data_IF_083276777427
#
_entry.id   IF_083276777427
#
_cell.length_a   1.000
_cell.length_b   1.000
_cell.length_c   1.000
_cell.angle_alpha   90.00
_cell.angle_beta   90.00
_cell.angle_gamma   90.00
#
_symmetry.space_group_name_H-M   'P 1'
#
loop_
_entity.id
_entity.type
_entity.pdbx_description
1 polymer ?
#
# COMPACT_ATOMS: atom_id res chain seq x y z
N UNK A 1 18.55 -0.23 9.19
CA UNK A 1 18.99 0.75 9.24
C UNK A 1 19.58 0.90 11.41
N UNK A 2 20.78 1.33 11.50
CA UNK A 2 20.96 1.61 12.92
C UNK A 2 20.11 2.98 13.36
N UNK A 3 20.04 2.72 14.92
CA UNK A 3 18.73 3.39 15.51
C UNK A 3 20.01 4.69 16.35
N UNK A 4 19.42 6.23 15.96
CA UNK A 4 20.65 6.94 16.43
C UNK A 4 19.48 8.47 16.65
N UNK A 5 19.98 9.56 17.37
CA UNK A 5 19.24 10.21 18.14
C UNK A 5 18.70 11.18 17.00
N UNK A 6 19.71 11.35 15.59
CA UNK A 6 19.09 12.28 14.57
C UNK A 6 17.88 11.51 14.08
N UNK A 7 18.07 10.13 14.37
CA UNK A 7 17.02 9.24 13.33
C UNK A 7 15.58 9.80 13.67
N UNK A 8 15.74 10.22 15.12
CA UNK A 8 14.74 9.64 15.83
C UNK A 8 13.79 11.23 15.88
N UNK A 9 14.12 11.98 15.92
CA UNK A 9 13.95 13.68 14.99
C UNK A 9 13.26 13.72 14.35
N UNK A 10 13.64 12.64 13.25
CA UNK A 10 12.88 12.88 12.21
C UNK A 10 11.73 11.90 11.37
N UNK A 11 11.13 11.13 12.65
CA UNK A 11 10.37 10.35 12.89
C UNK A 11 8.84 11.41 12.99
N UNK A 12 8.00 11.07 12.06
CA UNK A 12 6.77 11.95 12.81
C UNK A 12 5.27 10.82 13.40
N UNK A 13 5.87 9.69 13.42
CA UNK A 13 4.89 8.57 13.94
C UNK A 13 4.81 8.38 15.46
N UNK A 14 4.03 8.94 16.21
CA UNK A 14 4.13 9.13 18.02
C UNK A 14 4.67 7.68 18.42
N UNK A 15 4.29 6.98 18.20
CA UNK A 15 3.99 5.09 18.46
C UNK A 15 5.67 4.66 18.10
N UNK A 16 5.91 4.74 16.66
CA UNK A 16 7.74 4.66 16.70
C UNK A 16 8.27 5.52 17.26
N UNK A 17 8.15 6.85 17.38
CA UNK A 17 8.82 7.48 18.39
C UNK A 17 8.83 7.25 19.67
N UNK A 18 8.28 6.53 20.08
CA UNK A 18 8.43 6.58 21.27
C UNK A 18 9.14 5.11 22.00
N UNK A 19 8.69 3.98 21.15
CA UNK A 19 9.61 2.86 20.84
C UNK A 19 11.56 3.23 20.67
N UNK A 20 11.42 3.84 19.56
CA UNK A 20 12.89 4.32 18.97
C UNK A 20 13.73 4.92 20.36
N UNK A 21 13.09 5.58 20.83
CA UNK A 21 13.79 6.90 22.34
C UNK A 21 14.05 5.96 23.21
N UNK A 22 13.08 4.67 23.50
CA UNK A 22 13.47 3.79 24.73
C UNK A 22 14.75 2.60 24.23
N UNK A 23 15.22 2.44 23.22
CA UNK A 23 15.70 1.55 22.57
C UNK A 23 17.47 2.26 22.33
N UNK A 24 17.29 3.61 22.29
CA UNK A 24 18.42 4.53 22.17
C UNK A 24 19.13 4.26 23.47
N UNK A 25 18.87 4.10 24.60
CA UNK A 25 19.23 3.69 26.05
C UNK A 25 19.37 2.44 26.28
N UNK A 26 18.74 1.56 25.35
CA UNK A 26 18.90 0.10 25.45
C UNK A 26 20.05 -0.61 25.15
N UNK A 27 21.05 -1.23 25.97
CA UNK A 27 22.47 -1.73 25.51
C UNK A 27 21.59 -2.97 25.79
N UNK A 28 23.18 -3.84 24.88
CA UNK A 28 22.95 -5.42 24.43
C UNK A 28 22.86 -6.31 25.72
N UNK A 29 22.34 -7.24 25.97
CA UNK A 29 22.10 -8.06 26.86
C UNK A 29 23.82 -8.90 27.19
N UNK A 30 24.09 -8.93 28.31
CA UNK A 30 25.48 -9.43 28.94
C UNK A 30 25.14 -10.62 29.63
N UNK A 31 24.69 -11.66 28.45
CA UNK A 31 24.38 -12.93 29.09
C UNK A 31 25.28 -14.10 27.90
N UNK A 32 26.09 -13.66 27.57
CA UNK A 32 26.65 -14.26 26.79
C UNK A 32 26.34 -15.50 25.59
N UNK A 33 25.01 -14.91 24.93
CA UNK A 33 24.57 -15.75 24.09
C UNK A 33 24.72 -14.60 22.59
N UNK A 34 23.77 -15.14 21.47
CA UNK A 34 24.16 -14.27 20.50
C UNK A 34 22.67 -13.83 20.09
N UNK A 35 22.56 -12.64 19.87
CA UNK A 35 21.53 -11.28 19.53
C UNK A 35 21.58 -10.66 18.17
N UNK A 36 20.35 -10.54 17.56
CA UNK A 36 20.93 -10.09 16.44
C UNK A 36 20.35 -8.56 17.20
N UNK A 37 20.62 -7.69 16.21
CA UNK A 37 21.08 -6.06 16.73
C UNK A 37 19.54 -5.31 17.01
N UNK A 38 19.73 -3.90 17.37
CA UNK A 38 19.11 -3.37 17.31
C UNK A 38 18.70 -2.33 16.26
N UNK A 39 17.88 -2.22 15.39
CA UNK A 39 17.91 -1.89 14.07
C UNK A 39 15.97 -1.23 13.89
N UNK A 40 16.38 -0.13 13.18
CA UNK A 40 15.05 0.97 12.10
C UNK A 40 15.02 -0.02 10.93
N UNK A 41 13.82 -0.61 10.32
CA UNK A 41 13.74 -1.10 9.30
C UNK A 41 12.25 0.02 8.38
N UNK A 42 12.48 0.96 8.64
CA UNK A 42 12.14 2.15 8.20
C UNK A 42 10.45 2.65 8.29
N UNK A 43 10.16 1.21 9.63
CA UNK A 43 8.38 1.54 9.73
C UNK A 43 8.56 1.25 11.43
N UNK A 44 9.44 0.54 12.11
CA UNK A 44 9.43 0.20 13.14
C UNK A 44 10.98 -0.11 13.67
N UNK A 45 11.26 0.09 14.91
CA UNK A 45 12.55 -0.59 16.00
C UNK A 45 12.35 -1.18 16.23
N UNK A 46 13.15 -2.39 16.40
CA UNK A 46 13.19 -3.64 16.88
C UNK A 46 14.65 -3.46 17.86
N UNK A 47 14.20 -4.02 18.68
CA UNK A 47 15.38 -4.53 19.91
C UNK A 47 15.92 -5.40 19.82
N UNK A 48 17.44 -5.76 20.87
CA UNK A 48 18.14 -6.95 20.73
C UNK A 48 17.32 -8.14 20.95
N UNK A 49 17.33 -9.44 19.25
CA UNK A 49 16.66 -9.97 19.81
C UNK A 49 17.07 -11.56 19.38
N UNK A 50 16.39 -12.87 20.58
CA UNK A 50 17.62 -14.02 20.79
C UNK A 50 18.46 -14.70 19.42
N UNK A 51 18.81 -15.10 19.21
CA UNK A 51 19.52 -15.73 17.76
C UNK A 51 18.83 -16.95 17.75
N UNK A 52 18.03 -17.15 16.48
CA UNK A 52 16.78 -18.05 16.54
C UNK A 52 15.86 -18.03 17.00
N UNK A 53 15.78 -16.59 17.42
CA UNK A 53 13.82 -16.78 17.77
C UNK A 53 13.41 -15.53 16.74
N UNK A 54 12.08 -15.03 17.01
CA UNK A 54 11.12 -14.31 16.12
C UNK A 54 10.91 -12.95 17.19
N UNK A 55 11.30 -12.33 17.05
CA UNK A 55 10.53 -10.97 17.57
C UNK A 55 9.39 -10.27 17.10
N UNK A 56 8.52 -9.80 18.23
CA UNK A 56 7.15 -9.88 18.32
C UNK A 56 7.02 -7.78 18.43
N UNK A 57 6.36 -7.13 17.03
CA UNK A 57 6.70 -5.62 18.06
C UNK A 57 4.95 -5.67 17.32
N UNK A 58 4.34 -4.24 17.90
CA UNK A 58 3.53 -4.14 17.70
C UNK A 58 3.21 -3.52 16.61
N UNK A 59 1.94 -3.39 15.92
CA UNK A 59 1.97 -2.41 14.00
C UNK A 59 2.07 -0.84 14.81
N UNK A 60 2.66 -0.06 14.06
CA UNK A 60 2.48 1.17 14.09
C UNK A 60 1.15 1.81 13.41
N UNK A 61 1.09 3.17 13.59
CA UNK A 61 -0.01 3.53 13.57
C UNK A 61 -0.02 3.87 11.65
N UNK A 62 0.88 4.18 11.39
CA UNK A 62 0.63 4.47 9.74
C UNK A 62 1.94 3.69 8.86
N UNK A 63 1.64 2.93 7.86
CA UNK A 63 2.89 2.36 6.96
C UNK A 63 3.59 4.19 6.16
N UNK A 64 4.56 3.98 5.64
CA UNK A 64 5.41 5.15 4.95
C UNK A 64 4.39 5.02 3.71
N UNK A 65 3.87 4.23 3.48
CA UNK A 65 3.82 3.72 2.15
C UNK A 65 2.01 4.39 1.91
N UNK A 66 1.61 5.01 3.16
CA UNK A 66 0.42 5.45 3.07
C UNK A 66 -1.02 4.36 3.49
N UNK A 67 -0.39 3.12 3.86
CA UNK A 67 -1.54 1.97 4.43
C UNK A 67 -1.86 2.58 5.83
N UNK A 68 -3.37 2.51 6.26
CA UNK A 68 -3.52 2.12 7.75
C UNK A 68 -3.46 0.80 8.22
N UNK A 69 -2.81 1.07 9.68
CA UNK A 69 -2.74 -0.35 10.44
C UNK A 69 -3.59 -0.71 11.21
N UNK A 70 -4.29 -2.09 11.61
CA UNK A 70 -4.75 -1.96 12.50
C UNK A 70 -3.86 -2.35 13.84
N UNK A 71 -4.44 -1.56 14.79
CA UNK A 71 -3.31 -1.79 16.27
C UNK A 71 -4.01 -2.89 16.72
N UNK A 72 -4.56 -3.87 16.16
CA UNK A 72 -4.66 -5.22 17.11
C UNK A 72 -3.54 -6.32 16.32
N UNK A 73 -2.80 -5.76 15.43
CA UNK A 73 -1.97 -6.61 14.66
C UNK A 73 -0.62 -6.92 15.47
N UNK A 74 0.10 -7.72 15.24
CA UNK A 74 1.51 -7.88 15.28
C UNK A 74 2.36 -8.11 14.64
N UNK A 75 3.52 -7.29 14.47
CA UNK A 75 4.71 -7.23 13.37
C UNK A 75 5.43 -8.42 13.60
N UNK A 76 6.15 -9.09 12.59
CA UNK A 76 7.38 -9.75 13.06
C UNK A 76 8.59 -10.13 12.32
N UNK A 77 9.28 -10.29 13.34
CA UNK A 77 11.14 -10.66 12.70
C UNK A 77 11.63 -10.85 13.08
N UNK A 78 12.21 -12.37 12.05
CA UNK A 78 13.09 -13.07 12.20
C UNK A 78 14.60 -13.17 12.19
N UNK A 79 15.20 -13.42 13.45
CA UNK A 79 16.31 -13.66 13.92
C UNK A 79 17.13 -14.39 13.79
N UNK A 80 18.02 -15.08 12.87
CA UNK A 80 18.74 -16.18 12.46
C UNK A 80 19.80 -16.62 13.64
N UNK A 81 20.26 -18.03 13.43
CA UNK A 81 20.63 -18.82 14.63
C UNK A 81 22.29 -18.11 14.48
N UNK A 82 22.83 -17.10 13.00
CA UNK A 82 23.84 -16.19 13.62
C UNK A 82 24.31 -15.29 14.00
N UNK A 83 23.03 -14.52 14.48
CA UNK A 83 22.86 -13.42 14.92
C UNK A 83 22.41 -12.24 13.80
N UNK A 84 22.01 -12.43 12.73
CA UNK A 84 22.08 -11.19 11.74
C UNK A 84 20.10 -11.81 11.37
N UNK A 85 19.95 -10.27 11.24
CA UNK A 85 18.23 -10.28 10.86
C UNK A 85 18.18 -11.04 9.60
N UNK A 86 16.96 -11.95 9.43
CA UNK A 86 16.74 -12.23 7.90
C UNK A 86 16.89 -11.43 6.88
N UNK A 87 17.63 -12.22 6.29
CA UNK A 87 17.60 -11.18 4.66
C UNK A 87 16.77 -11.98 3.73
N UNK A 88 15.92 -11.15 2.96
CA UNK A 88 15.09 -12.34 1.62
C UNK A 88 15.92 -12.18 0.48
N UNK A 89 15.88 -13.86 -0.14
CA UNK A 89 16.32 -13.88 -1.12
C UNK A 89 16.32 -13.58 -2.22
N UNK A 90 15.31 -12.89 -2.77
CA UNK A 90 14.69 -12.46 -3.56
C UNK A 90 15.27 -10.70 -4.15
N UNK A 91 15.07 -9.87 -2.53
CA UNK A 91 15.07 -8.34 -2.74
C UNK A 91 16.50 -8.15 -2.30
N UNK A 92 17.18 -9.33 -1.57
CA UNK A 92 18.52 -9.28 -0.97
C UNK A 92 18.48 -8.04 -0.03
N UNK A 93 17.37 -7.69 0.98
CA UNK A 93 16.66 -6.69 2.12
C UNK A 93 16.28 -7.55 3.46
N UNK A 94 16.80 -6.68 4.10
CA UNK A 94 16.07 -7.48 5.45
C UNK A 94 14.67 -7.30 5.38
N UNK A 95 13.83 -8.15 5.82
CA UNK A 95 12.67 -8.17 5.90
C UNK A 95 11.58 -8.51 7.38
N UNK A 96 10.33 -7.97 7.12
CA UNK A 96 9.57 -8.04 8.32
C UNK A 96 8.18 -8.35 7.90
N UNK A 97 7.20 -9.04 8.64
CA UNK A 97 6.47 -9.54 7.98
C UNK A 97 5.47 -8.56 9.02
N UNK A 98 4.38 -7.62 8.16
CA UNK A 98 3.66 -6.94 8.66
C UNK A 98 2.26 -7.10 8.12
N UNK A 99 1.78 -8.25 7.30
CA UNK A 99 0.57 -9.00 6.96
C UNK A 99 -0.13 -8.87 8.00
N UNK A 100 0.12 -9.39 9.48
CA UNK A 100 -1.14 -8.77 10.50
C UNK A 100 -1.32 -7.69 10.99
N UNK A 101 -0.75 -6.79 10.67
CA UNK A 101 -0.68 -5.41 10.60
C UNK A 101 -2.15 -4.88 9.72
N UNK A 102 -2.62 -5.07 8.34
CA UNK A 102 -3.32 -4.77 7.28
C UNK A 102 -4.78 -5.01 7.81
N UNK A 103 -5.18 -4.08 7.92
CA UNK A 103 -6.60 -4.31 8.25
C UNK A 103 -7.28 -4.87 6.55
N UNK A 104 -7.53 -6.36 6.23
CA UNK A 104 -8.44 -6.65 5.44
C UNK A 104 -9.69 -6.29 5.45
N UNK A 105 -10.48 -6.03 6.05
CA UNK A 105 -11.46 -5.20 6.12
C UNK A 105 -11.78 -4.37 5.52
N UNK A 106 -10.76 -3.01 5.85
CA UNK A 106 -10.94 -1.89 5.26
C UNK A 106 -10.32 -2.10 3.72
N UNK A 107 -9.21 -2.92 3.59
CA UNK A 107 -9.26 -3.06 2.22
C UNK A 107 -9.79 -3.83 1.31
N UNK A 108 -10.43 -4.96 1.74
CA UNK A 108 -11.59 -5.28 1.15
C UNK A 108 -13.02 -4.31 0.74
N UNK A 109 -13.16 -3.60 1.66
CA UNK A 109 -14.25 -2.77 1.33
C UNK A 109 -13.75 -1.46 0.31
N UNK A 110 -12.65 -0.80 0.10
CA UNK A 110 -11.84 -0.33 -0.85
C UNK A 110 -12.05 -0.75 -1.95
N UNK A 111 -12.03 -2.07 -2.35
CA UNK A 111 -11.82 -2.99 -3.40
C UNK A 111 -13.18 -3.30 -4.02
N UNK A 112 -14.34 -3.17 -3.41
CA UNK A 112 -15.32 -2.98 -3.40
C UNK A 112 -16.07 -1.24 -4.00
N UNK A 113 -15.80 -0.91 -3.53
CA UNK A 113 -15.96 0.30 -3.62
C UNK A 113 -14.98 0.73 -4.79
N UNK A 114 -14.00 0.84 -4.91
CA UNK A 114 -13.54 0.42 -6.61
C UNK A 114 -14.44 -0.74 -7.62
N UNK A 115 -14.52 -1.83 -7.80
CA UNK A 115 -15.74 -2.17 -8.39
C UNK A 115 -16.73 -1.62 -9.00
N UNK A 116 -17.37 -1.16 -7.77
CA UNK A 116 -18.76 -0.02 -7.91
C UNK A 116 -18.27 0.97 -9.16
N UNK A 117 -17.17 1.61 -8.65
CA UNK A 117 -16.70 2.70 -9.60
C UNK A 117 -16.68 2.32 -11.14
N UNK A 118 -15.24 1.35 -11.05
CA UNK A 118 -14.95 0.73 -12.27
C UNK A 118 -16.49 0.34 -13.33
N UNK A 119 -16.88 -0.62 -13.23
CA UNK A 119 -18.40 -1.25 -13.39
C UNK A 119 -19.39 0.40 -13.71
N UNK A 120 -19.66 1.29 -13.21
CA UNK A 120 -20.37 2.17 -13.45
C UNK A 120 -19.66 2.70 -14.47
N UNK A 121 -18.51 3.20 -14.28
CA UNK A 121 -18.11 4.11 -15.40
C UNK A 121 -18.32 3.22 -16.90
N UNK A 122 -17.90 1.74 -17.05
CA UNK A 122 -17.65 0.77 -17.98
C UNK A 122 -19.59 0.97 -18.12
N UNK A 123 -20.52 1.20 -17.81
CA UNK A 123 -21.78 1.11 -18.21
C UNK A 123 -22.15 2.30 -18.79
N UNK A 124 -22.01 3.48 -17.85
CA UNK A 124 -22.11 4.80 -18.50
C UNK A 124 -21.34 5.42 -19.83
N UNK A 125 -20.41 5.00 -20.25
CA UNK A 125 -19.75 4.36 -21.13
C UNK A 125 -20.46 4.18 -22.16
N UNK A 126 -20.97 2.84 -22.04
CA UNK A 126 -21.10 1.96 -22.98
C UNK A 126 -23.14 2.85 -22.94
N UNK A 127 -23.41 3.19 -22.65
CA UNK A 127 -24.95 3.81 -22.79
C UNK A 127 -24.49 5.29 -23.56
N UNK A 128 -23.51 5.99 -23.33
CA UNK A 128 -23.39 7.21 -23.88
C UNK A 128 -22.95 7.44 -25.08
N UNK A 129 -22.15 6.21 -25.60
CA UNK A 129 -21.80 5.80 -26.94
C UNK A 129 -22.63 5.29 -27.65
N UNK A 130 -23.92 4.72 -27.00
CA UNK A 130 -25.01 4.25 -27.46
C UNK A 130 -26.00 5.32 -27.86
N UNK A 131 -26.19 6.40 -27.09
CA UNK A 131 -26.88 7.43 -27.42
C UNK A 131 -26.42 8.60 -28.27
N UNK A 132 -24.89 8.35 -28.47
CA UNK A 132 -24.06 9.70 -29.22
C UNK A 132 -24.04 8.96 -30.38
N UNK A 133 -23.92 7.75 -30.96
CA UNK A 133 -24.20 6.84 -32.04
C UNK A 133 -25.85 7.42 -32.36
N UNK A 134 -26.86 6.83 -32.01
CA UNK A 134 -28.27 7.23 -32.10
C UNK A 134 -28.40 8.62 -32.45
N UNK A 135 -28.18 9.51 -31.93
CA UNK A 135 -28.34 11.06 -31.86
C UNK A 135 -27.91 11.62 -33.42
N UNK A 136 -26.47 10.73 -34.30
CA UNK A 136 -25.67 11.69 -35.22
C UNK A 136 -25.98 10.45 -36.43
N UNK A 137 -26.20 9.21 -36.54
CA UNK A 137 -27.49 8.30 -37.09
C UNK A 137 -28.60 9.18 -37.92
N UNK A 138 -29.32 9.42 -36.81
CA UNK A 138 -30.86 9.93 -37.35
C UNK A 138 -30.37 11.32 -37.60
N UNK A 139 -30.03 11.29 -39.12
CA UNK A 139 -30.58 13.17 -39.51
C UNK A 139 -31.83 13.91 -39.56
N UNK A 140 -33.07 13.35 -38.83
CA UNK A 140 -33.90 13.94 -38.69
C UNK A 140 -34.48 14.37 -37.16
N UNK A 141 -33.25 13.91 -36.21
CA UNK A 141 -33.28 14.58 -34.67
C UNK A 141 -32.34 15.51 -34.63
N UNK A 142 -31.52 15.92 -36.01
CA UNK A 142 -30.05 17.22 -35.47
C UNK A 142 -31.31 18.28 -35.49
N UNK A 143 -31.08 19.01 -33.94
CA UNK A 143 -31.80 20.46 -34.20
C UNK A 143 -30.58 20.69 -33.33
N UNK A 144 -30.23 22.50 -32.95
CA UNK A 144 -29.33 22.84 -31.88
C UNK A 144 -29.54 22.03 -30.78
N UNK A 145 -30.58 22.10 -30.41
CA UNK A 145 -30.69 21.91 -28.78
C UNK A 145 -29.89 19.92 -28.74
N UNK A 146 -30.29 19.43 -30.10
CA UNK A 146 -29.56 17.98 -29.93
C UNK A 146 -28.19 18.50 -30.56
N UNK A 147 -27.35 19.17 -30.51
CA UNK A 147 -25.99 19.63 -31.09
C UNK A 147 -25.57 19.96 -29.71
N UNK A 148 -26.42 20.44 -28.38
CA UNK A 148 -25.57 20.76 -27.15
C UNK A 148 -25.39 19.73 -26.56
N UNK A 149 -26.62 18.35 -26.60
CA UNK A 149 -26.72 17.16 -25.92
C UNK A 149 -25.31 16.54 -26.65
N UNK A 150 -24.98 16.38 -28.20
CA UNK A 150 -24.10 15.61 -28.44
C UNK A 150 -22.32 16.02 -27.80
N UNK A 151 -22.89 17.53 -28.00
CA UNK A 151 -20.93 18.32 -27.38
C UNK A 151 -20.23 17.19 -25.73
N UNK A 152 -22.32 17.39 -24.84
CA UNK A 152 -22.73 17.28 -23.51
C UNK A 152 -21.68 15.98 -23.44
N UNK A 153 -22.59 14.81 -24.68
CA UNK A 153 -22.22 13.17 -24.02
C UNK A 153 -20.68 12.66 -24.59
N UNK A 154 -20.03 13.58 -26.12
CA UNK A 154 -19.35 13.67 -26.06
C UNK A 154 -18.29 13.96 -25.17
N UNK A 155 -17.98 14.97 -24.12
CA UNK A 155 -17.49 15.14 -23.37
C UNK A 155 -17.11 14.33 -22.21
N UNK A 156 -18.41 13.81 -21.77
CA UNK A 156 -18.49 12.75 -20.77
C UNK A 156 -17.94 11.05 -21.19
N UNK A 157 -18.26 11.01 -22.80
CA UNK A 157 -16.98 9.88 -23.16
C UNK A 157 -15.56 10.12 -23.63
N UNK A 158 -15.41 11.31 -23.79
CA UNK A 158 -13.57 11.48 -23.54
C UNK A 158 -13.04 11.37 -21.78
N UNK A 159 -13.84 11.83 -21.18
CA UNK A 159 -13.86 11.80 -19.76
C UNK A 159 -13.85 11.04 -18.77
N UNK A 160 -14.73 10.02 -19.29
CA UNK A 160 -14.96 8.35 -19.07
C UNK A 160 -13.74 7.55 -20.00
N UNK A 161 -12.59 7.63 -20.95
CA UNK A 161 -11.86 7.17 -21.65
C UNK A 161 -10.65 7.59 -21.02
N UNK A 162 -10.41 8.26 -20.62
CA UNK A 162 -9.04 8.97 -19.74
C UNK A 162 -9.23 8.59 -18.21
N UNK A 163 -10.75 8.87 -17.74
CA UNK A 163 -10.35 7.66 -16.71
C UNK A 163 -10.35 6.04 -16.46
N UNK A 164 -11.07 5.55 -17.42
CA UNK A 164 -10.76 4.02 -17.90
C UNK A 164 -9.32 3.99 -18.02
N UNK A 165 -8.92 4.71 -19.41
CA UNK A 165 -7.39 4.45 -19.58
C UNK A 165 -6.12 4.41 -17.91
N UNK A 166 -6.30 5.53 -17.28
CA UNK A 166 -5.59 6.00 -16.31
C UNK A 166 -5.86 5.02 -14.99
N UNK A 167 -6.72 4.36 -14.73
CA UNK A 167 -6.92 2.99 -13.80
C UNK A 167 -6.52 2.22 -14.49
N UNK A 168 -6.95 1.74 -15.91
CA UNK A 168 -5.79 0.49 -16.21
C UNK A 168 -4.41 0.56 -15.96
N UNK A 169 -3.39 1.78 -16.64
CA UNK A 169 -2.37 1.96 -16.54
C UNK A 169 -1.97 1.84 -14.96
N UNK A 170 -2.69 2.70 -13.85
CA UNK A 170 -1.89 2.41 -12.75
C UNK A 170 -2.44 0.92 -12.19
N UNK A 171 -3.20 0.58 -12.65
CA UNK A 171 -3.44 -1.13 -12.15
C UNK A 171 -2.05 -2.32 -12.86
N UNK A 172 -2.16 -1.73 -13.92
CA UNK A 172 -0.83 -2.14 -14.73
C UNK A 172 0.79 -2.00 -13.80
N UNK A 173 0.70 -0.86 -13.71
CA UNK A 173 2.12 -0.45 -13.19
C UNK A 173 1.83 -1.21 -11.62
N UNK A 174 1.05 -0.72 -10.58
CA UNK A 174 1.03 -2.13 -9.15
C UNK A 174 0.75 -4.06 -9.63
N UNK A 175 0.66 -4.06 -10.71
CA UNK A 175 0.78 -5.30 -10.81
C UNK A 175 2.12 -5.71 -11.11
N UNK A 176 2.81 -5.10 -11.82
CA UNK A 176 4.46 -5.05 -12.54
C UNK A 176 5.04 -5.12 -10.92
N UNK A 177 5.33 -3.89 -9.75
CA UNK A 177 5.81 -3.65 -8.83
C UNK A 177 5.17 -4.50 -7.43
N UNK A 178 3.97 -5.38 -7.67
CA UNK A 178 3.55 -6.58 -6.88
C UNK A 178 4.51 -7.13 -6.17
N UNK A 179 5.12 -7.70 -5.41
CA UNK A 179 6.20 -8.87 -4.97
C UNK A 179 5.07 -10.12 -5.19
N UNK A 180 3.74 -10.48 -4.87
CA UNK A 180 2.98 -11.16 -5.43
C UNK A 180 4.34 -12.46 -6.67
N UNK A 181 4.89 -11.95 -7.63
CA UNK A 181 4.89 -12.27 -9.17
C UNK A 181 6.61 -13.45 -8.47
N UNK A 182 6.86 -13.26 -7.05
CA UNK A 182 8.05 -13.48 -6.32
C UNK A 182 7.55 -14.11 -5.13
N UNK A 183 6.43 -14.60 -5.07
CA UNK A 183 5.10 -15.42 -3.84
C UNK A 183 4.91 -17.14 -4.32
N UNK A 184 5.01 -17.27 -5.80
CA UNK A 184 4.86 -18.80 -6.36
C UNK A 184 6.09 -19.42 -6.85
#
# INVERSE_FOLDING_TARGET
MEITGDLVKNLTDPSVVSICKQLLLETEPDDGRTYCPKVFDHVTCWNYTLANTTAVGGCPLSHPQGMIFSQQGHSYRQCQSDGTWFVNPYTNTSWTNYISCVDLTEYENLQNINYLYESGYLVSFVLLCLAFIIFTCFRQLHCTRVTIHKNLFLSYILYGMTWLLFNHLVTLEVALDSPVSHIT
#
